data_IF_462834540852
#
_entry.id   IF_462834540852
#
_cell.length_a   1.000
_cell.length_b   1.000
_cell.length_c   1.000
_cell.angle_alpha   90.00
_cell.angle_beta   90.00
_cell.angle_gamma   90.00
#
_symmetry.space_group_name_H-M   'P 1'
#
loop_
_entity.id
_entity.type
_entity.pdbx_description
1 polymer ?
#
# COMPACT_ATOMS: atom_id res chain seq x y z
N UNK A 1 5.26 12.12 7.41
CA UNK A 1 4.32 11.37 8.31
C UNK A 1 6.01 11.44 9.94
N UNK A 2 5.66 11.62 11.12
CA UNK A 2 6.62 12.03 12.25
C UNK A 2 6.32 11.23 13.33
N UNK A 3 7.20 10.55 13.41
CA UNK A 3 7.39 9.87 15.25
C UNK A 3 7.84 11.15 15.91
N UNK A 4 8.16 11.26 17.45
CA UNK A 4 8.30 11.91 18.18
C UNK A 4 9.88 11.41 18.35
N UNK A 5 11.02 12.28 18.42
CA UNK A 5 12.62 11.71 18.07
C UNK A 5 12.77 11.02 19.29
N UNK A 6 12.10 11.10 20.61
CA UNK A 6 12.34 10.41 21.77
C UNK A 6 12.29 9.54 21.90
N UNK A 7 11.13 9.11 21.22
CA UNK A 7 10.58 7.93 21.19
C UNK A 7 11.67 6.83 20.53
N UNK A 8 11.72 7.56 19.25
CA UNK A 8 12.93 6.86 17.98
C UNK A 8 13.79 6.44 18.59
N UNK A 9 14.19 7.43 19.32
CA UNK A 9 15.63 7.22 19.97
C UNK A 9 15.87 5.85 21.69
N UNK A 10 14.65 5.63 22.04
CA UNK A 10 14.53 4.75 22.65
C UNK A 10 14.13 3.74 21.96
N UNK A 11 13.71 3.15 20.95
CA UNK A 11 13.52 2.39 20.40
C UNK A 11 14.48 2.12 19.95
N UNK A 12 15.46 2.79 19.59
CA UNK A 12 16.97 2.48 18.42
C UNK A 12 17.59 1.92 19.62
N UNK A 13 17.78 2.36 20.89
CA UNK A 13 18.69 1.67 21.63
C UNK A 13 18.05 0.50 22.31
N UNK A 14 16.92 0.10 22.05
CA UNK A 14 16.33 -1.40 22.54
C UNK A 14 16.89 -2.13 21.56
N UNK A 15 16.98 -1.97 20.23
CA UNK A 15 17.43 -2.70 19.00
C UNK A 15 18.79 -3.14 18.75
N UNK A 16 19.80 -1.42 18.46
CA UNK A 16 21.04 -1.37 19.01
C UNK A 16 21.84 -0.41 19.69
N UNK A 17 22.23 -1.32 20.97
CA UNK A 17 22.33 -0.53 21.83
C UNK A 17 23.41 0.61 21.86
N UNK A 18 24.61 -0.60 21.10
CA UNK A 18 25.97 -0.13 20.88
C UNK A 18 26.65 0.66 19.16
N UNK A 19 25.04 0.69 18.75
CA UNK A 19 25.40 1.08 17.67
C UNK A 19 25.79 2.48 17.16
N UNK A 20 27.00 3.29 16.78
CA UNK A 20 26.98 4.81 16.64
C UNK A 20 25.51 5.57 15.65
N UNK A 21 25.14 6.55 15.94
CA UNK A 21 24.28 7.16 14.55
C UNK A 21 25.18 7.22 13.15
N UNK A 22 26.37 6.81 13.50
CA UNK A 22 26.81 6.94 12.16
C UNK A 22 26.91 5.60 11.45
N UNK A 23 27.06 4.75 12.46
CA UNK A 23 26.67 3.16 12.27
C UNK A 23 25.33 3.03 11.31
N UNK A 24 24.22 3.46 12.40
CA UNK A 24 22.93 3.41 11.53
C UNK A 24 22.61 3.77 10.59
N UNK A 25 23.30 4.88 10.12
CA UNK A 25 23.13 5.66 8.73
C UNK A 25 23.57 4.76 8.15
N UNK A 26 24.55 4.57 7.88
CA UNK A 26 25.60 3.68 7.27
C UNK A 26 24.50 2.06 6.67
N UNK A 27 24.48 1.41 7.69
CA UNK A 27 23.65 -0.07 7.52
C UNK A 27 22.05 0.74 7.11
N UNK A 28 21.65 1.61 7.22
CA UNK A 28 20.24 1.56 6.73
C UNK A 28 20.14 2.33 5.49
N UNK A 29 21.13 2.92 4.97
CA UNK A 29 21.52 3.66 3.93
C UNK A 29 20.87 5.12 4.16
N UNK A 30 20.63 5.60 4.87
CA UNK A 30 19.54 6.96 5.46
C UNK A 30 20.89 7.54 5.60
N UNK A 31 21.16 8.99 4.97
CA UNK A 31 22.05 10.16 4.86
C UNK A 31 22.00 10.40 6.28
N UNK A 32 23.31 10.61 6.96
CA UNK A 32 23.63 11.32 8.03
C UNK A 32 23.00 12.46 8.32
N UNK A 33 22.71 13.46 7.22
CA UNK A 33 22.58 14.69 7.46
C UNK A 33 20.92 14.56 7.47
N UNK A 34 20.33 14.10 7.19
CA UNK A 34 18.57 13.72 6.98
C UNK A 34 18.01 13.32 8.31
N UNK A 35 18.81 12.09 9.01
CA UNK A 35 18.49 11.44 10.16
C UNK A 35 19.18 12.91 11.59
N UNK A 36 19.74 13.17 11.29
CA UNK A 36 20.50 14.16 11.84
C UNK A 36 19.34 15.67 11.95
N UNK A 37 18.57 16.23 10.82
CA UNK A 37 17.78 17.26 10.75
C UNK A 37 16.62 16.38 11.43
N UNK A 38 16.08 15.81 11.40
CA UNK A 38 15.12 14.85 12.01
C UNK A 38 14.81 14.77 13.47
N UNK A 39 15.93 14.27 13.91
CA UNK A 39 16.33 14.41 15.54
C UNK A 39 16.08 15.91 15.87
N UNK A 40 17.15 16.59 15.09
CA UNK A 40 16.72 18.33 15.66
C UNK A 40 15.83 18.50 15.81
N UNK A 41 14.87 18.40 14.86
CA UNK A 41 13.59 18.83 14.41
C UNK A 41 12.56 17.97 15.89
N UNK A 42 13.25 17.28 16.29
CA UNK A 42 12.38 16.45 17.14
C UNK A 42 11.29 15.61 16.68
N UNK A 43 11.56 15.16 15.14
CA UNK A 43 10.30 14.56 14.02
C UNK A 43 10.90 13.65 13.51
N UNK A 44 10.79 12.54 13.43
CA UNK A 44 11.48 11.08 12.68
C UNK A 44 10.16 10.51 11.48
N UNK A 45 10.66 10.69 10.22
CA UNK A 45 9.83 9.89 9.40
C UNK A 45 9.62 8.16 9.68
N UNK A 46 8.56 8.22 9.53
CA UNK A 46 8.16 6.27 9.43
C UNK A 46 8.75 5.62 8.52
N UNK A 47 9.14 5.87 7.51
CA UNK A 47 9.55 5.44 6.42
C UNK A 47 11.56 5.23 6.82
N UNK A 48 11.94 6.38 7.99
CA UNK A 48 13.46 5.98 8.66
C UNK A 48 13.53 4.79 9.47
N UNK A 49 12.21 4.97 10.51
CA UNK A 49 11.72 3.55 11.29
C UNK A 49 12.31 2.15 10.70
N UNK A 50 11.07 2.69 9.33
CA UNK A 50 11.24 0.75 8.59
C UNK A 50 12.60 0.92 7.63
N UNK A 51 13.18 1.73 7.37
CA UNK A 51 14.44 1.73 6.81
C UNK A 51 15.77 0.74 7.61
N UNK A 52 15.44 1.51 9.07
CA UNK A 52 16.17 1.24 9.83
C UNK A 52 15.85 -0.67 10.44
N UNK A 53 14.81 -0.59 10.58
CA UNK A 53 14.30 -1.61 11.11
C UNK A 53 14.45 -2.82 10.17
N UNK A 54 14.48 -3.00 8.88
CA UNK A 54 14.90 -3.59 7.89
C UNK A 54 16.40 -4.00 7.84
N UNK A 55 17.46 -2.89 8.20
CA UNK A 55 18.80 -2.95 8.12
C UNK A 55 19.04 -3.58 9.31
N UNK A 56 18.27 -4.05 10.64
CA UNK A 56 19.01 -4.46 11.83
C UNK A 56 18.06 -5.74 12.10
N UNK A 57 17.21 -6.53 10.30
CA UNK A 57 16.69 -7.43 10.49
C UNK A 57 15.81 -7.44 11.50
N UNK A 58 15.00 -6.54 11.79
CA UNK A 58 13.75 -6.38 12.84
C UNK A 58 12.63 -6.21 11.75
N UNK A 59 11.69 -6.78 11.98
CA UNK A 59 10.06 -6.68 11.20
C UNK A 59 9.45 -5.52 11.27
N UNK A 60 9.32 -4.82 10.72
CA UNK A 60 8.73 -2.85 10.19
C UNK A 60 7.55 -3.30 10.99
N UNK A 61 6.77 -4.56 10.79
CA UNK A 61 5.35 -4.03 11.87
C UNK A 61 5.56 -3.74 13.41
N UNK A 62 6.38 -4.81 13.76
CA UNK A 62 6.78 -4.68 15.22
C UNK A 62 7.65 -3.72 15.51
N UNK A 63 8.53 -3.13 14.73
CA UNK A 63 9.05 -2.26 15.18
C UNK A 63 8.26 -0.76 14.74
N UNK A 64 7.27 -1.06 14.30
CA UNK A 64 6.29 0.31 14.16
C UNK A 64 5.31 0.06 15.65
N UNK A 65 4.36 -0.90 15.46
CA UNK A 65 3.74 -1.43 16.92
C UNK A 65 4.09 -1.14 18.29
N UNK A 66 6.45 -0.52 18.55
CA UNK A 66 6.63 0.40 19.38
C UNK A 66 6.12 1.58 20.08
N UNK A 67 5.78 2.26 18.84
CA UNK A 67 5.12 3.43 18.96
C UNK A 67 3.84 3.82 19.27
N UNK A 68 3.19 5.21 20.08
CA UNK A 68 1.54 4.76 20.65
C UNK A 68 0.66 4.81 19.25
N UNK A 69 1.23 5.55 18.45
CA UNK A 69 0.40 6.18 17.38
C UNK A 69 -0.11 4.69 16.40
N UNK A 70 0.91 3.40 16.66
CA UNK A 70 0.80 2.07 15.94
C UNK A 70 0.61 1.53 16.74
N UNK A 71 0.47 1.71 18.18
CA UNK A 71 0.10 0.25 18.92
C UNK A 71 -0.77 -0.97 18.67
N UNK A 72 -1.57 -0.55 17.55
CA UNK A 72 -2.40 -1.46 17.22
C UNK A 72 -2.27 -2.92 16.31
N UNK A 73 -0.54 -2.39 15.42
CA UNK A 73 -0.07 -3.55 15.18
C UNK A 73 0.65 -4.29 16.35
N UNK A 74 0.49 -4.10 17.08
CA UNK A 74 1.42 -5.25 18.64
C UNK A 74 0.07 -6.18 18.72
N UNK A 75 0.53 -7.48 18.47
CA UNK A 75 -0.34 -8.58 18.65
C UNK A 75 -0.38 -9.51 17.56
N UNK A 76 -1.38 -10.21 17.66
CA UNK A 76 -1.88 -11.56 16.42
C UNK A 76 -2.72 -10.64 15.50
N UNK A 77 -2.03 -9.94 14.58
CA UNK A 77 -2.31 -9.31 13.74
C UNK A 77 -3.64 -10.57 12.66
N UNK A 78 -4.85 -9.98 12.57
CA UNK A 78 -5.91 -10.43 11.35
C UNK A 78 -5.48 -10.86 10.06
N UNK A 79 -5.92 -12.53 9.42
CA UNK A 79 -5.17 -12.47 8.28
C UNK A 79 -5.67 -11.34 6.85
N UNK A 80 -5.35 -11.39 6.06
CA UNK A 80 -5.99 -10.53 5.18
C UNK A 80 -7.19 -10.87 4.60
N UNK A 81 -7.87 -10.31 4.26
CA UNK A 81 -9.45 -10.66 3.60
C UNK A 81 -9.20 -10.89 2.02
N UNK A 82 -10.02 -11.98 1.92
CA UNK A 82 -10.20 -12.34 0.04
C UNK A 82 -10.16 -11.27 -0.79
N UNK A 83 -10.64 -9.92 -0.49
CA UNK A 83 -10.64 -8.67 -1.32
C UNK A 83 -9.66 -7.69 -1.26
N UNK A 84 -9.18 -7.95 0.16
CA UNK A 84 -7.38 -7.39 0.44
C UNK A 84 -6.40 -8.22 -0.38
N UNK A 85 -6.14 -9.61 -0.94
CA UNK A 85 -5.15 -10.14 -1.52
C UNK A 85 -5.76 -9.55 -2.65
N UNK A 86 -6.58 -9.77 -3.11
CA UNK A 86 -7.06 -9.56 -4.85
C UNK A 86 -6.77 -8.13 -5.22
N UNK A 87 -7.46 -7.07 -4.05
CA UNK A 87 -6.81 -5.59 -4.71
C UNK A 87 -5.54 -5.59 -4.92
N UNK A 88 -4.88 -6.04 -4.54
CA UNK A 88 -3.16 -6.33 -4.62
C UNK A 88 -3.01 -6.67 -5.91
N UNK A 89 -3.82 -7.43 -6.72
CA UNK A 89 -3.41 -7.98 -8.15
C UNK A 89 -3.25 -6.52 -8.83
N UNK A 90 -2.26 -6.53 -9.89
CA UNK A 90 -2.26 -5.76 -10.72
C UNK A 90 -3.14 -5.73 -12.34
N UNK A 91 -3.70 -4.73 -12.21
CA UNK A 91 -5.17 -4.75 -13.80
C UNK A 91 -4.08 -5.97 -15.01
N UNK A 92 -3.15 -5.96 -15.42
CA UNK A 92 -2.37 -6.19 -16.12
C UNK A 92 -1.97 -8.08 -15.99
N UNK A 93 -1.72 -8.36 -14.59
CA UNK A 93 -1.94 -10.02 -14.22
C UNK A 93 -3.24 -10.42 -14.28
N UNK A 94 -4.57 -9.54 -13.26
CA UNK A 94 -5.95 -9.80 -14.18
C UNK A 94 -6.05 -10.18 -14.63
N UNK A 95 -5.60 -9.26 -16.01
CA UNK A 95 -6.05 -9.30 -17.37
C UNK A 95 -5.75 -10.74 -18.13
N UNK A 96 -4.31 -11.06 -17.53
CA UNK A 96 -3.68 -12.42 -17.98
C UNK A 96 -4.12 -13.63 -17.37
N UNK A 97 -4.36 -13.45 -16.40
CA UNK A 97 -5.38 -14.32 -15.53
C UNK A 97 -7.32 -14.95 -16.29
N UNK A 98 -7.56 -13.97 -16.24
CA UNK A 98 -8.68 -13.84 -17.29
C UNK A 98 -8.82 -14.51 -18.17
N UNK A 99 -7.89 -14.12 -19.89
CA UNK A 99 -7.44 -14.52 -20.65
C UNK A 99 -6.92 -16.10 -21.19
N UNK A 100 -6.19 -16.71 -19.82
CA UNK A 100 -6.08 -17.99 -19.74
C UNK A 100 -6.87 -18.67 -19.30
N UNK A 101 -7.99 -18.58 -18.58
CA UNK A 101 -9.24 -19.44 -18.09
C UNK A 101 -9.82 -20.42 -19.22
N UNK A 102 -10.14 -21.22 -18.81
CA UNK A 102 -10.83 -22.19 -19.43
C UNK A 102 -11.94 -22.21 -21.12
N UNK A 103 -12.89 -20.98 -19.49
CA UNK A 103 -14.03 -20.62 -20.82
C UNK A 103 -13.23 -19.72 -21.86
N UNK A 104 -12.12 -19.43 -21.86
CA UNK A 104 -12.13 -18.51 -22.65
C UNK A 104 -10.78 -19.22 -23.74
N UNK A 105 -10.53 -20.43 -23.72
CA UNK A 105 -9.39 -21.43 -24.40
C UNK A 105 -10.33 -22.62 -24.88
N UNK A 106 -10.98 -22.29 -25.98
CA UNK A 106 -11.75 -23.27 -27.27
C UNK A 106 -10.97 -24.55 -27.69
N UNK A 107 -9.66 -24.78 -27.29
CA UNK A 107 -8.59 -25.41 -28.04
C UNK A 107 -8.26 -26.57 -26.64
N UNK A 108 -8.49 -26.27 -25.87
CA UNK A 108 -8.01 -27.14 -24.14
C UNK A 108 -6.11 -27.44 -24.43
N UNK A 109 -5.06 -26.68 -24.59
CA UNK A 109 -4.36 -26.83 -24.52
C UNK A 109 -3.94 -26.72 -23.15
N UNK A 110 -2.23 -27.61 -23.05
CA UNK A 110 -1.88 -27.89 -21.93
C UNK A 110 -1.11 -26.13 -21.49
N UNK A 111 -1.70 -25.82 -20.21
CA UNK A 111 -1.66 -24.01 -20.15
C UNK A 111 0.13 -23.70 -19.74
N UNK A 112 0.77 -23.11 -20.11
CA UNK A 112 1.98 -23.15 -19.52
C UNK A 112 1.70 -22.01 -18.40
N UNK A 113 2.54 -22.63 -17.20
CA UNK A 113 2.12 -21.59 -15.76
C UNK A 113 2.31 -20.72 -15.94
N UNK A 114 1.09 -19.83 -15.40
CA UNK A 114 0.76 -18.15 -15.03
C UNK A 114 2.35 -17.94 -14.57
N UNK A 115 2.83 -16.52 -15.57
CA UNK A 115 3.99 -16.03 -14.65
C UNK A 115 3.39 -15.30 -13.17
N UNK A 116 4.66 -15.46 -12.62
CA UNK A 116 4.22 -15.05 -11.11
C UNK A 116 3.80 -13.44 -10.99
N UNK A 117 3.33 -13.37 -10.18
CA UNK A 117 1.81 -12.12 -9.98
C UNK A 117 3.03 -10.98 -9.59
N UNK A 118 2.96 -9.57 -10.23
CA UNK A 118 3.68 -8.44 -10.08
C UNK A 118 3.56 -8.34 -9.01
N UNK A 119 4.67 -8.24 -8.01
CA UNK A 119 5.11 -7.49 -6.61
C UNK A 119 4.16 -6.16 -6.73
N UNK A 120 3.10 -6.10 -4.98
CA UNK A 120 2.70 -4.74 -4.52
C UNK A 120 3.52 -3.88 -4.11
N UNK A 121 3.68 -2.87 -4.01
CA UNK A 121 2.37 -2.32 -4.46
C UNK A 121 2.71 -1.44 -6.26
N UNK A 122 1.68 -1.70 -7.03
CA UNK A 122 1.27 -1.14 -7.82
C UNK A 122 0.98 0.26 -8.31
N UNK A 123 0.72 0.64 -9.56
CA UNK A 123 0.49 2.24 -9.60
C UNK A 123 -0.83 2.83 -9.22
N UNK A 124 -1.93 1.51 -8.41
CA UNK A 124 -3.47 1.92 -8.12
C UNK A 124 -3.82 1.28 -6.69
N UNK A 125 -2.70 0.51 -6.36
CA UNK A 125 -2.57 -0.78 -5.04
C UNK A 125 -3.58 0.45 -4.18
N UNK A 126 -3.47 1.44 -3.55
CA UNK A 126 -4.47 2.35 -2.47
C UNK A 126 -5.38 2.24 -2.58
N UNK A 127 -5.73 3.20 -4.16
CA UNK A 127 -7.05 2.88 -4.62
C UNK A 127 -7.81 1.90 -4.66
N UNK A 128 -7.08 0.63 -4.93
CA UNK A 128 -7.56 -0.66 -5.64
C UNK A 128 -7.90 -1.28 -4.21
N UNK A 129 -7.26 -1.04 -3.01
CA UNK A 129 -7.61 -2.01 -1.63
C UNK A 129 -8.65 -1.03 -1.05
N UNK A 130 -8.57 0.62 -1.03
CA UNK A 130 -9.63 1.00 -0.25
C UNK A 130 -11.03 1.06 -0.93
N UNK A 131 -11.14 0.73 -2.19
CA UNK A 131 -12.09 0.31 -3.34
C UNK A 131 -12.73 -1.40 -3.23
N UNK A 132 -11.90 -2.04 -2.51
CA UNK A 132 -12.04 -3.37 -2.19
C UNK A 132 -12.45 -3.69 -0.46
N UNK A 133 -12.35 -3.22 0.54
CA UNK A 133 -12.76 -2.85 1.50
C UNK A 133 -14.32 -1.70 2.08
N UNK A 134 -14.28 -0.93 1.07
CA UNK A 134 -15.42 -0.06 1.39
C UNK A 134 -16.93 -0.70 0.95
N UNK A 135 -17.68 -0.48 2.39
CA UNK A 135 -19.16 -1.04 2.07
C UNK A 135 -19.62 -0.08 1.80
N UNK A 136 -19.79 1.19 1.48
CA UNK A 136 -20.06 2.62 0.84
C UNK A 136 -19.83 3.21 1.80
N UNK A 137 -19.59 3.20 3.23
CA UNK A 137 -19.30 4.18 4.33
C UNK A 137 -18.17 4.25 4.84
N UNK A 138 -16.74 3.71 4.36
CA UNK A 138 -15.58 3.74 4.96
C UNK A 138 -15.32 5.69 4.65
N UNK A 139 -15.18 5.81 3.91
CA UNK A 139 -14.79 7.58 2.87
C UNK A 139 -15.48 8.48 4.71
N UNK A 140 -17.03 7.76 5.07
CA UNK A 140 -17.45 8.64 6.11
C UNK A 140 -16.79 8.54 6.96
N UNK A 141 -16.70 7.20 7.77
CA UNK A 141 -16.15 6.92 9.13
C UNK A 141 -15.22 7.51 8.73
N UNK A 142 -14.05 7.61 7.87
CA UNK A 142 -12.19 7.87 7.99
C UNK A 142 -12.46 9.18 8.20
N UNK A 143 -13.23 9.94 7.88
CA UNK A 143 -13.86 11.71 8.16
C UNK A 143 -13.65 11.57 9.54
N UNK A 144 -14.98 10.96 9.56
CA UNK A 144 -15.21 11.25 11.31
C UNK A 144 -14.21 10.90 12.53
N UNK A 145 -13.35 9.84 12.02
CA UNK A 145 -12.50 9.60 13.55
C UNK A 145 -11.42 10.50 12.86
N UNK A 146 -10.90 10.85 11.79
CA UNK A 146 -9.32 11.78 11.51
C UNK A 146 -9.65 13.06 11.33
N UNK A 147 -10.75 13.44 10.97
CA UNK A 147 -10.86 15.07 10.82
C UNK A 147 -10.79 15.42 9.82
N UNK A 148 -10.01 14.68 8.71
CA UNK A 148 -9.51 14.62 7.31
C UNK A 148 -10.84 14.71 6.36
N UNK A 149 -11.04 16.23 5.75
CA UNK A 149 -12.38 16.21 4.79
C UNK A 149 -12.68 14.85 3.71
N UNK A 150 -13.81 14.77 3.44
CA UNK A 150 -14.10 13.52 2.53
C UNK A 150 -13.33 13.72 1.17
N UNK A 151 -13.46 15.28 0.67
CA UNK A 151 -12.70 15.68 -0.79
C UNK A 151 -11.25 15.42 -0.35
N UNK A 152 -10.45 15.87 0.57
CA UNK A 152 -8.80 15.46 0.39
C UNK A 152 -8.76 14.29 0.69
N UNK A 153 -9.54 13.26 1.54
CA UNK A 153 -9.39 11.80 0.91
C UNK A 153 -9.31 11.18 -0.56
N UNK A 154 -10.40 11.95 -0.62
CA UNK A 154 -10.69 11.20 -2.63
C UNK A 154 -9.13 11.77 -3.37
N UNK A 155 -9.01 12.64 -3.26
CA UNK A 155 -7.75 13.59 -3.56
C UNK A 155 -6.63 12.34 -3.27
N UNK A 156 -6.44 11.85 -2.33
CA UNK A 156 -4.91 11.08 -2.11
C UNK A 156 -5.19 9.84 -2.69
N UNK A 157 -6.64 9.39 -2.60
CA UNK A 157 -6.52 8.03 -3.00
C UNK A 157 -7.10 8.28 -4.46
N UNK A 158 -7.21 9.27 -5.10
CA UNK A 158 -7.03 9.72 -6.58
C UNK A 158 -5.85 9.76 -7.38
N UNK A 159 -4.36 10.46 -6.16
CA UNK A 159 -3.07 10.37 -6.38
C UNK A 159 -2.69 8.40 -6.22
N UNK A 160 -3.68 7.90 -5.09
CA UNK A 160 -2.72 6.86 -5.20
C UNK A 160 -1.73 6.80 -4.50
N UNK A 161 -2.43 7.43 -3.24
CA UNK A 161 -1.50 7.78 -2.06
C UNK A 161 -2.18 7.40 -0.59
N UNK A 162 -1.80 7.03 0.45
CA UNK A 162 -2.50 7.34 1.86
C UNK A 162 -1.16 7.66 2.97
N UNK A 163 -1.49 8.38 3.86
CA UNK A 163 -0.27 8.25 5.18
C UNK A 163 -0.72 7.27 5.94
N UNK A 164 0.22 6.44 6.64
CA UNK A 164 -0.28 5.05 6.97
C UNK A 164 -0.80 5.52 8.04
N UNK A 165 -0.99 6.04 8.94
CA UNK A 165 -1.85 6.68 9.67
C UNK A 165 -3.69 6.77 9.18
N UNK A 166 -3.71 7.22 7.71
CA UNK A 166 -4.61 7.06 7.16
C UNK A 166 -5.23 5.98 6.71
N UNK A 167 -4.04 5.31 5.92
CA UNK A 167 -4.07 3.45 6.12
C UNK A 167 -4.57 2.91 7.30
N UNK A 168 -4.10 3.05 8.46
CA UNK A 168 -4.68 2.02 9.80
C UNK A 168 -5.85 2.92 9.61
N UNK A 169 -6.44 4.14 9.52
CA UNK A 169 -7.43 4.73 10.50
C UNK A 169 -8.62 3.82 9.20
N UNK A 170 -8.14 3.40 8.01
CA UNK A 170 -9.05 2.92 6.87
C UNK A 170 -9.30 1.89 7.01
N UNK A 171 -8.06 0.69 7.69
CA UNK A 171 -8.41 -0.48 7.98
C UNK A 171 -9.41 -0.56 8.74
N UNK A 172 -9.15 0.24 9.79
CA UNK A 172 -10.28 0.29 11.48
C UNK A 172 -11.62 0.82 10.77
N UNK A 173 -11.78 1.73 9.92
CA UNK A 173 -12.99 2.14 9.60
C UNK A 173 -14.04 1.01 9.07
N UNK A 174 -12.97 -0.13 7.93
CA UNK A 174 -13.48 -0.67 7.28
C UNK A 174 -13.63 -2.38 7.81
N UNK A 175 -13.17 -2.40 9.12
CA UNK A 175 -12.83 -3.58 10.14
C UNK A 175 -11.86 -4.79 9.33
N UNK A 176 -11.30 -4.30 8.85
CA UNK A 176 -10.06 -5.27 8.36
C UNK A 176 -8.58 -5.13 9.00
N UNK A 177 -7.55 -6.07 8.89
CA UNK A 177 -6.49 -6.15 9.59
C UNK A 177 -5.48 -4.85 9.60
N UNK A 178 -4.82 -4.54 10.13
CA UNK A 178 -4.47 -3.15 10.30
C UNK A 178 -2.83 -3.35 8.81
N UNK A 179 -2.69 -4.39 8.51
CA UNK A 179 -1.37 -4.03 7.90
C UNK A 179 -2.07 -4.02 6.21
N UNK A 180 -2.98 -4.45 5.95
CA UNK A 180 -3.33 -4.59 4.26
C UNK A 180 -2.83 -2.96 3.32
N UNK A 181 -3.26 -1.90 4.70
CA UNK A 181 -3.12 -0.36 3.99
C UNK A 181 -1.46 -0.13 3.84
N UNK A 182 -0.81 -0.53 4.82
CA UNK A 182 0.19 -0.80 4.53
C UNK A 182 1.12 -1.33 3.93
N UNK A 183 0.54 -2.23 3.33
CA UNK A 183 1.20 -3.43 1.89
C UNK A 183 0.51 -2.16 0.89
N UNK A 184 -0.53 -2.01 0.62
CA UNK A 184 -1.08 -1.18 -0.25
C UNK A 184 -0.08 0.23 -0.67
N UNK A 185 0.08 0.80 0.24
CA UNK A 185 0.94 2.12 0.08
C UNK A 185 2.49 1.95 -0.02
N UNK A 186 2.67 0.62 0.25
CA UNK A 186 4.33 0.04 -0.11
C UNK A 186 4.99 0.46 1.39
N UNK A 187 4.65 0.72 2.55
CA UNK A 187 5.70 1.09 3.52
C UNK A 187 6.26 -0.86 4.00
N UNK A 188 5.54 -1.44 3.89
CA UNK A 188 5.67 -3.11 4.11
C UNK A 188 5.33 -3.59 2.88
N UNK A 189 6.10 -4.96 2.92
CA UNK A 189 5.79 -6.01 2.02
C UNK A 189 4.45 -6.99 2.59
N UNK A 190 4.26 -7.59 1.69
CA UNK A 190 3.25 -8.72 2.04
C UNK A 190 3.99 -9.81 3.33
N UNK A 191 5.22 -9.97 2.87
CA UNK A 191 5.70 -11.16 3.88
C UNK A 191 5.73 -10.47 5.62
N UNK A 192 6.40 -9.14 5.42
CA UNK A 192 6.26 -8.22 6.79
C UNK A 192 5.29 -7.89 7.00
N UNK A 193 4.20 -8.13 6.38
CA UNK A 193 2.76 -8.23 6.68
C UNK A 193 2.46 -9.66 7.65
N UNK A 194 2.81 -10.41 7.57
CA UNK A 194 2.60 -12.20 8.07
C UNK A 194 1.51 -12.61 7.00
N UNK A 195 1.11 -12.07 5.43
CA UNK A 195 1.04 -12.93 4.44
C UNK A 195 1.19 -14.02 4.08
N UNK A 196 0.22 -15.42 4.28
CA UNK A 196 0.62 -16.37 3.75
C UNK A 196 1.37 -16.33 2.28
N UNK A 197 2.68 -17.05 2.06
CA UNK A 197 2.85 -17.49 0.66
C UNK A 197 2.32 -17.57 -0.47
N UNK A 198 1.94 -17.15 -1.70
CA UNK A 198 1.70 -17.43 -2.31
C UNK A 198 -0.16 -16.95 -2.49
N UNK A 199 -0.25 -16.09 -1.30
CA UNK A 199 -1.65 -15.65 -0.93
C UNK A 199 -2.36 -15.26 -1.98
N UNK A 200 -2.05 -13.60 -2.57
CA UNK A 200 -2.35 -13.57 -3.51
C UNK A 200 -3.00 -14.62 -4.92
N UNK A 201 -2.14 -15.12 -5.26
CA UNK A 201 -2.48 -16.57 -6.14
C UNK A 201 -3.74 -16.94 -5.69
N UNK A 202 -3.47 -17.93 -4.23
CA UNK A 202 -4.52 -18.42 -4.02
C UNK A 202 -5.67 -18.00 -3.89
N UNK A 203 -5.69 -16.41 -4.03
CA UNK A 203 -7.22 -15.65 -4.14
C UNK A 203 -7.78 -15.80 -5.36
N UNK A 204 -6.73 -15.22 -6.12
CA UNK A 204 -7.04 -15.90 -7.74
C UNK A 204 -7.78 -16.60 -8.16
N UNK A 205 -6.84 -17.70 -7.71
CA UNK A 205 -7.15 -19.47 -8.31
C UNK A 205 -8.38 -19.56 -7.80
N UNK A 206 -9.08 -19.09 -6.78
CA UNK A 206 -9.75 -19.84 -6.36
C UNK A 206 -11.19 -18.63 -6.71
N UNK A 207 -11.47 -17.95 -7.30
CA UNK A 207 -12.39 -16.83 -8.23
C UNK A 207 -12.88 -17.31 -9.03
N UNK A 208 -14.32 -17.28 -9.23
CA UNK A 208 -15.36 -17.85 -10.41
C UNK A 208 -14.67 -17.16 -11.76
N UNK A 209 -14.74 -17.53 -12.54
CA UNK A 209 -14.72 -16.97 -14.37
C UNK A 209 -15.24 -15.56 -14.41
N UNK A 210 -16.70 -16.09 -14.04
CA UNK A 210 -17.26 -14.63 -14.19
C UNK A 210 -16.88 -13.52 -13.56
N UNK A 211 -16.57 -14.11 -11.76
CA UNK A 211 -16.14 -13.01 -10.71
C UNK A 211 -14.76 -12.34 -11.10
N UNK A 212 -13.90 -12.93 -12.10
CA UNK A 212 -12.85 -12.68 -12.39
C UNK A 212 -13.03 -11.46 -13.60
N UNK A 213 -13.92 -12.19 -14.96
CA UNK A 213 -14.57 -11.36 -15.48
C UNK A 213 -14.69 -10.13 -15.54
N UNK A 214 -15.52 -10.09 -14.68
CA UNK A 214 -16.50 -8.49 -14.01
C UNK A 214 -15.56 -7.78 -13.63
N UNK A 215 -14.45 -7.89 -12.59
CA UNK A 215 -13.61 -7.62 -12.11
C UNK A 215 -12.31 -6.80 -12.83
N UNK A 216 -12.15 -7.63 -14.15
CA UNK A 216 -10.90 -7.21 -14.77
C UNK A 216 -11.96 -6.07 -15.63
N UNK A 217 -13.12 -5.98 -16.02
CA UNK A 217 -14.17 -5.23 -16.86
C UNK A 217 -14.11 -4.11 -16.10
N UNK A 218 -14.51 -3.83 -14.95
CA UNK A 218 -14.49 -2.53 -13.62
C UNK A 218 -12.91 -2.29 -13.48
N UNK A 219 -11.90 -2.79 -13.68
CA UNK A 219 -10.38 -2.26 -13.89
C UNK A 219 -10.32 -1.51 -14.83
N UNK A 220 -10.47 -1.94 -16.35
CA UNK A 220 -10.28 -1.56 -17.09
C UNK A 220 -11.01 -0.42 -17.76
N UNK A 221 -12.34 -0.48 -17.04
CA UNK A 221 -13.24 0.91 -17.78
C UNK A 221 -12.75 2.02 -16.46
N UNK A 222 -12.38 1.27 -15.25
CA UNK A 222 -11.55 2.55 -14.27
C UNK A 222 -10.57 3.28 -15.11
N UNK A 223 -9.20 2.76 -15.38
CA UNK A 223 -8.54 2.88 -16.33
C UNK A 223 -8.62 3.92 -17.35
N UNK A 224 -9.62 3.16 -18.25
CA UNK A 224 -10.10 4.50 -19.21
C UNK A 224 -10.90 5.21 -18.96
N UNK A 225 -11.23 5.84 -17.48
CA UNK A 225 -11.30 6.99 -17.17
C UNK A 225 -10.55 7.79 -16.85
N UNK A 226 -9.17 7.19 -16.58
CA UNK A 226 -8.18 7.84 -15.85
C UNK A 226 -7.83 8.05 -17.43
N UNK A 227 -7.42 7.18 -18.19
CA UNK A 227 -6.26 7.92 -19.25
C UNK A 227 -7.03 9.07 -20.03
N UNK A 228 -8.35 8.94 -20.44
CA UNK A 228 -9.15 10.02 -21.26
C UNK A 228 -9.30 11.28 -20.57
N UNK A 229 -8.91 11.05 -18.95
CA UNK A 229 -8.93 12.33 -18.31
C UNK A 229 -7.63 13.10 -18.64
N UNK A 230 -6.08 12.30 -18.18
CA UNK A 230 -5.03 12.59 -18.22
C UNK A 230 -5.01 12.91 -20.02
N UNK A 231 -5.48 12.74 -20.66
CA UNK A 231 -5.34 13.86 -22.38
C UNK A 231 -6.31 14.46 -22.06
N UNK A 232 -6.97 15.06 -21.88
CA UNK A 232 -7.76 16.05 -21.37
C UNK A 232 -7.16 16.94 -20.90
N UNK A 233 -6.33 16.82 -20.14
CA UNK A 233 -5.62 17.78 -18.79
C UNK A 233 -4.42 18.26 -19.79
N UNK A 234 -4.01 17.46 -20.50
CA UNK A 234 -2.52 17.31 -21.15
C UNK A 234 -3.12 18.33 -22.60
N UNK A 235 -3.96 18.15 -23.44
CA UNK A 235 -4.51 18.98 -24.17
C UNK A 235 -4.67 20.32 -24.12
N UNK A 236 -5.57 19.98 -22.62
CA UNK A 236 -5.93 22.16 -22.63
C UNK A 236 -4.25 22.60 -21.86
N UNK A 237 -3.55 21.65 -21.56
CA UNK A 237 -1.96 22.14 -21.03
C UNK A 237 -1.34 22.66 -22.16
N UNK A 238 -1.37 22.06 -23.36
CA UNK A 238 -0.89 22.38 -24.55
C UNK A 238 -1.32 23.41 -24.86
N UNK A 239 -2.55 24.15 -25.28
CA UNK A 239 -3.48 24.91 -24.97
C UNK A 239 -3.19 26.51 -24.89
N UNK A 240 -2.65 25.91 -23.29
CA UNK A 240 -2.30 27.34 -22.54
C UNK A 240 -0.59 27.73 -23.07
N UNK A 241 -0.23 27.00 -23.19
CA UNK A 241 1.57 26.72 -23.71
C UNK A 241 1.40 27.96 -25.32
N UNK A 242 0.47 27.37 -25.91
CA UNK A 242 0.20 27.96 -27.25
C UNK A 242 -0.22 29.45 -27.75
N UNK A 243 -1.31 29.72 -26.51
CA UNK A 243 -1.68 31.02 -26.39
C UNK A 243 -0.66 31.90 -25.34
N UNK A 244 0.14 31.23 -25.05
CA UNK A 244 1.48 32.13 -23.88
C UNK A 244 2.16 32.43 -24.76
N UNK A 245 2.94 32.11 -26.36
CA UNK A 245 4.00 32.04 -27.12
C UNK A 245 3.66 33.16 -27.96
#
# INVERSE_FOLDING_TARGET
MILPAKAFQRWLQGIAPDASTADVCRVSGIKRTTLAQQLVRGKVSVTTVVSIARAYSVNPVAALAYFDDYRELAGPLPPPTRCELISQISTPDLLQAALARPAMDPAGRPRPQPPALSPAPHATSVKNWVDAIDDGEVRHRVSAATGVAPQNYSAQLTANRLSPELALATSRAAGVGPTGGLVATGLITEEEAGWPPGARQAALDSMSDGDLTTLAGDRLQALGKVLRRQEQDQAQTEKIWENLG
#
